data_IF_083734945387
#
_entry.id   IF_083734945387
#
_cell.length_a   1.000
_cell.length_b   1.000
_cell.length_c   1.000
_cell.angle_alpha   90.00
_cell.angle_beta   90.00
_cell.angle_gamma   90.00
#
_symmetry.space_group_name_H-M   'P 1'
#
loop_
_entity.id
_entity.type
_entity.pdbx_description
1 polymer ?
#
# COMPACT_ATOMS: atom_id res chain seq x y z
N UNK A 1 6.93 20.46 -14.13
CA UNK A 1 6.44 20.50 -12.42
C UNK A 1 4.93 21.36 -12.71
N UNK A 2 4.47 21.92 -13.63
CA UNK A 2 2.95 22.29 -13.29
C UNK A 2 2.22 21.02 -13.93
N UNK A 3 2.75 19.94 -14.77
CA UNK A 3 2.32 18.70 -15.19
C UNK A 3 1.81 17.94 -14.12
N UNK A 4 2.74 17.26 -12.55
CA UNK A 4 2.69 17.07 -12.17
C UNK A 4 1.84 17.55 -10.95
N UNK A 5 1.71 18.72 -10.54
CA UNK A 5 1.01 19.59 -10.09
C UNK A 5 -0.91 19.37 -10.57
N UNK A 6 -0.90 19.49 -11.62
CA UNK A 6 -2.55 19.22 -12.17
C UNK A 6 -2.73 17.70 -12.64
N UNK A 7 -1.81 16.75 -12.22
CA UNK A 7 -2.15 15.40 -12.18
C UNK A 7 -2.79 15.36 -10.85
N UNK A 8 -2.32 15.78 -9.60
CA UNK A 8 -2.12 15.25 -8.45
C UNK A 8 -3.71 15.89 -8.52
N UNK A 9 -4.05 17.55 -8.89
CA UNK A 9 -5.08 18.07 -8.65
C UNK A 9 -6.40 17.02 -9.75
N UNK A 10 -6.24 16.90 -10.72
CA UNK A 10 -6.99 15.35 -11.32
C UNK A 10 -7.14 14.61 -10.33
N UNK A 11 -6.41 13.46 -9.81
CA UNK A 11 -6.70 12.53 -8.98
C UNK A 11 -7.29 12.40 -7.38
N UNK A 12 -6.83 14.06 -7.38
CA UNK A 12 -7.74 14.41 -5.86
C UNK A 12 -9.16 14.72 -6.18
N UNK A 13 -9.34 15.55 -7.62
CA UNK A 13 -10.81 15.38 -7.94
C UNK A 13 -11.81 14.41 -7.89
N UNK A 14 -11.00 13.20 -8.97
CA UNK A 14 -11.30 11.96 -9.31
C UNK A 14 -11.91 11.28 -7.78
N UNK A 15 -10.87 10.93 -6.71
CA UNK A 15 -10.87 10.42 -6.04
C UNK A 15 -12.32 11.31 -5.04
N UNK A 16 -12.62 12.63 -4.80
CA UNK A 16 -13.61 13.54 -4.32
C UNK A 16 -15.04 12.59 -4.81
N UNK A 17 -15.20 12.52 -6.02
CA UNK A 17 -16.34 11.79 -6.52
C UNK A 17 -16.54 10.51 -6.31
N UNK A 18 -15.76 9.39 -6.22
CA UNK A 18 -15.44 7.96 -6.22
C UNK A 18 -15.97 8.19 -4.65
N UNK A 19 -15.52 9.00 -3.76
CA UNK A 19 -15.59 8.62 -2.32
C UNK A 19 -17.40 8.52 -1.96
N UNK A 20 -17.52 10.14 -2.65
CA UNK A 20 -18.92 10.36 -2.25
C UNK A 20 -20.16 9.79 -2.94
N UNK A 21 -19.54 8.70 -4.42
CA UNK A 21 -20.49 8.11 -4.11
C UNK A 21 -20.41 6.27 -3.81
N UNK A 22 -19.63 6.14 -2.87
CA UNK A 22 -19.16 5.35 -2.17
C UNK A 22 -18.69 5.35 -0.70
N UNK A 23 -19.50 6.14 -0.18
CA UNK A 23 -19.08 5.94 1.43
C UNK A 23 -19.75 4.84 1.97
N UNK A 24 -20.86 4.34 1.78
CA UNK A 24 -20.97 2.65 2.21
C UNK A 24 -19.91 1.71 2.09
N UNK A 25 -19.13 2.17 1.04
CA UNK A 25 -18.17 0.96 1.24
C UNK A 25 -16.88 1.12 2.07
N UNK A 26 -16.72 2.82 1.99
CA UNK A 26 -15.83 3.58 2.63
C UNK A 26 -16.09 3.30 4.38
N UNK A 27 -17.23 2.80 4.64
CA UNK A 27 -17.37 2.73 6.39
C UNK A 27 -16.95 1.79 6.56
N UNK A 28 -16.67 0.66 5.95
CA UNK A 28 -16.50 -0.49 6.33
C UNK A 28 -14.87 -0.60 6.54
N UNK A 29 -13.70 0.32 5.90
CA UNK A 29 -12.95 0.35 5.67
C UNK A 29 -12.02 1.63 6.62
N UNK A 30 -13.00 2.34 7.30
CA UNK A 30 -12.83 3.46 7.74
C UNK A 30 -11.94 3.43 8.82
N UNK A 31 -10.75 4.25 8.88
CA UNK A 31 -9.91 4.12 10.56
C UNK A 31 -9.19 2.80 10.12
N UNK A 32 -8.65 1.60 9.18
CA UNK A 32 -7.82 0.74 8.97
C UNK A 32 -6.28 1.58 8.45
N UNK A 33 -5.36 1.04 9.38
CA UNK A 33 -4.38 1.46 9.03
C UNK A 33 -3.46 0.74 8.17
N UNK A 34 -2.97 1.55 7.77
CA UNK A 34 -2.15 0.92 6.25
C UNK A 34 -0.68 1.42 6.62
N UNK A 35 0.08 0.51 6.42
CA UNK A 35 1.79 0.85 6.16
C UNK A 35 2.56 0.78 4.82
N UNK A 36 2.60 2.31 3.87
CA UNK A 36 2.85 2.25 2.52
C UNK A 36 4.38 2.72 2.90
N UNK A 37 5.14 1.88 2.27
CA UNK A 37 6.62 1.76 1.61
C UNK A 37 6.86 2.11 0.36
N UNK A 38 7.38 3.24 0.19
CA UNK A 38 7.74 3.94 -1.30
C UNK A 38 8.94 4.97 -0.86
N UNK A 39 9.92 4.82 -1.54
CA UNK A 39 11.35 5.57 -1.38
C UNK A 39 11.10 6.93 -2.51
N UNK A 40 10.41 7.30 -3.25
CA UNK A 40 10.27 8.61 -3.66
C UNK A 40 9.27 9.03 -2.96
N UNK A 41 9.63 10.52 -2.51
CA UNK A 41 9.37 11.31 -1.46
C UNK A 41 8.01 11.32 -1.95
N UNK A 42 8.02 12.05 -3.39
CA UNK A 42 6.74 12.71 -4.13
C UNK A 42 5.58 11.56 -4.19
N UNK A 43 6.28 10.47 -4.79
CA UNK A 43 5.27 9.54 -4.09
C UNK A 43 4.53 9.17 -3.32
N UNK A 44 5.75 9.11 -2.58
CA UNK A 44 5.18 8.68 -0.88
C UNK A 44 3.90 9.56 -0.66
N UNK A 45 4.25 11.25 -0.39
CA UNK A 45 3.02 12.27 -0.22
C UNK A 45 2.10 11.97 -0.73
N UNK A 46 1.94 11.79 -1.96
CA UNK A 46 1.06 11.42 -3.09
C UNK A 46 0.21 10.35 -2.55
N UNK A 47 0.83 9.49 -2.99
CA UNK A 47 -0.26 7.94 -2.33
C UNK A 47 -0.99 8.27 -0.71
N UNK A 48 -0.11 8.93 0.24
CA UNK A 48 -0.36 9.24 1.50
C UNK A 48 -1.64 9.80 1.53
N UNK A 49 -1.66 11.14 0.85
CA UNK A 49 -3.01 12.05 0.72
C UNK A 49 -3.90 11.64 0.42
N UNK A 50 -3.84 10.15 -0.94
CA UNK A 50 -4.92 9.78 -1.90
C UNK A 50 -5.69 8.86 -0.75
N UNK A 51 -4.97 8.19 0.40
CA UNK A 51 -5.05 6.80 1.25
C UNK A 51 -6.01 7.88 2.13
N UNK A 52 -5.35 8.72 2.68
CA UNK A 52 -5.89 9.57 3.60
C UNK A 52 -7.49 10.16 3.55
N UNK A 53 -7.28 10.69 2.59
CA UNK A 53 -8.67 11.14 1.60
C UNK A 53 -9.56 10.44 1.70
N UNK A 54 -9.15 8.75 1.16
CA UNK A 54 -10.14 7.64 1.16
C UNK A 54 -10.74 7.32 2.62
N UNK A 55 -10.36 7.76 4.00
CA UNK A 55 -10.78 7.65 4.95
C UNK A 55 -9.63 6.30 6.10
N UNK A 56 -8.11 6.18 5.41
CA UNK A 56 -7.46 4.96 6.18
C UNK A 56 -6.22 6.35 6.81
N UNK A 57 -6.28 5.63 7.80
CA UNK A 57 -5.04 5.74 8.65
C UNK A 57 -3.73 5.57 7.93
N UNK A 58 -2.84 6.12 7.93
CA UNK A 58 -1.67 5.93 7.10
C UNK A 58 -0.26 5.94 7.63
N UNK A 59 0.85 4.97 7.83
CA UNK A 59 2.04 5.18 8.18
C UNK A 59 3.05 4.70 7.37
N UNK A 60 4.05 5.62 7.10
CA UNK A 60 5.14 5.32 5.65
C UNK A 60 5.90 4.84 6.09
N UNK A 61 6.58 4.25 5.32
CA UNK A 61 8.17 4.05 4.97
C UNK A 61 8.98 4.37 4.04
N UNK A 62 10.09 4.26 4.49
CA UNK A 62 11.06 5.09 2.92
C UNK A 62 11.48 3.85 2.16
N UNK A 63 12.04 2.87 3.04
CA UNK A 63 12.38 1.97 2.39
C UNK A 63 12.26 0.62 2.87
N UNK A 64 12.93 -0.63 2.32
CA UNK A 64 12.20 -2.08 3.08
C UNK A 64 12.63 -2.44 4.06
N UNK A 65 14.15 -1.81 4.74
CA UNK A 65 14.48 -2.16 5.76
C UNK A 65 13.66 -1.22 6.62
N UNK A 66 13.12 -0.23 6.75
CA UNK A 66 12.48 0.75 7.43
C UNK A 66 11.23 -0.26 7.96
N UNK A 67 10.40 -0.43 6.43
CA UNK A 67 9.26 -1.73 6.92
C UNK A 67 9.52 -2.48 7.38
N UNK A 68 10.45 -3.55 7.25
CA UNK A 68 10.54 -4.89 8.40
C UNK A 68 11.07 -4.08 10.53
N UNK A 69 11.52 -3.01 10.03
CA UNK A 69 11.74 -2.34 11.25
C UNK A 69 10.57 -2.02 12.38
N UNK A 70 9.79 -1.27 11.34
CA UNK A 70 8.23 -0.87 11.82
C UNK A 70 7.62 -2.45 12.04
N UNK A 71 7.63 -2.92 11.63
CA UNK A 71 6.93 -4.36 11.41
C UNK A 71 7.14 -4.62 12.62
N UNK A 72 8.87 -5.32 12.74
CA UNK A 72 9.31 -5.42 14.15
C UNK A 72 8.59 -4.65 15.45
N UNK A 73 8.32 -3.92 15.39
CA UNK A 73 8.49 -2.55 16.81
C UNK A 73 6.46 -2.43 16.97
N UNK A 74 6.03 -3.09 15.78
CA UNK A 74 4.56 -2.66 16.09
C UNK A 74 3.57 -3.88 17.08
N UNK A 75 2.69 -3.09 17.80
CA UNK A 75 2.03 -4.10 18.65
C UNK A 75 1.23 -4.77 17.68
N UNK A 76 0.85 -6.24 18.07
CA UNK A 76 0.24 -6.86 17.12
C UNK A 76 -1.25 -6.21 16.79
N UNK A 77 -1.55 -6.28 15.26
CA UNK A 77 -2.69 -6.01 15.03
C UNK A 77 -2.84 -4.15 14.47
N UNK A 78 -1.26 -3.74 14.55
CA UNK A 78 -1.29 -2.20 14.33
C UNK A 78 -1.71 -2.08 13.39
N UNK A 79 -1.17 -2.59 12.06
CA UNK A 79 -1.31 -2.65 10.99
C UNK A 79 -2.06 -3.33 9.86
N UNK A 80 -3.21 -3.29 9.27
CA UNK A 80 -4.25 -3.90 8.61
C UNK A 80 -4.04 -4.20 7.32
N UNK A 81 -2.71 -3.49 6.83
CA UNK A 81 -2.29 -4.30 5.60
C UNK A 81 -1.11 -3.35 4.89
N UNK A 82 -0.20 -4.02 4.11
CA UNK A 82 0.88 -3.11 3.77
C UNK A 82 0.95 -3.05 2.25
N UNK A 83 0.53 -1.84 1.79
CA UNK A 83 1.06 -1.43 0.16
C UNK A 83 2.81 -0.93 0.36
N UNK A 84 3.35 -2.13 -1.02
CA UNK A 84 5.21 -2.39 -1.02
C UNK A 84 5.79 -1.87 -2.05
N UNK A 85 6.27 -1.05 -2.05
CA UNK A 85 6.95 -0.84 -3.44
C UNK A 85 8.24 -2.08 -4.14
N UNK A 86 8.54 -2.30 -5.06
CA UNK A 86 8.95 -3.51 -5.42
C UNK A 86 10.39 -3.02 -5.38
N UNK A 87 10.73 -1.73 -6.23
CA UNK A 87 11.76 -1.76 -6.94
C UNK A 87 12.20 -0.42 -5.47
N UNK A 88 13.14 -0.78 -4.63
CA UNK A 88 14.05 0.05 -3.69
C UNK A 88 15.62 0.25 -3.17
N UNK A 89 16.22 1.01 -2.79
CA UNK A 89 17.41 0.91 -2.70
C UNK A 89 17.36 -0.06 -1.16
N UNK A 90 18.84 -0.33 -1.37
CA UNK A 90 19.50 -1.25 0.25
C UNK A 90 18.71 -2.66 0.08
N UNK A 91 17.26 -2.73 0.32
CA UNK A 91 16.18 -3.63 0.15
C UNK A 91 14.96 -3.44 -0.54
N UNK A 92 14.42 -4.32 -1.64
CA UNK A 92 13.51 -4.22 -2.48
C UNK A 92 12.33 -4.91 -1.21
N UNK A 93 11.20 -4.73 -1.97
CA UNK A 93 10.14 -5.80 -1.70
C UNK A 93 10.04 -6.81 -1.42
N UNK A 94 10.50 -7.17 -2.82
CA UNK A 94 10.29 -8.99 -2.22
C UNK A 94 11.29 -9.21 -0.89
N UNK A 95 12.63 -8.91 -0.76
CA UNK A 95 13.47 -9.14 0.56
C UNK A 95 12.51 -8.42 1.87
N UNK A 96 11.81 -7.71 1.37
CA UNK A 96 11.23 -6.83 2.94
C UNK A 96 9.93 -8.01 3.06
N UNK A 97 9.24 -8.48 2.44
CA UNK A 97 8.48 -9.43 2.35
C UNK A 97 8.63 -10.83 3.08
N UNK A 98 9.92 -11.25 2.90
CA UNK A 98 10.18 -12.37 3.11
C UNK A 98 10.75 -12.05 4.51
N UNK A 99 11.44 -11.05 4.83
CA UNK A 99 11.72 -11.05 6.55
C UNK A 99 10.43 -10.43 7.09
N UNK A 100 9.32 -10.15 6.57
CA UNK A 100 8.43 -9.74 7.44
C UNK A 100 7.26 -11.21 7.87
N UNK A 101 7.74 -11.74 6.85
CA UNK A 101 6.91 -13.27 6.80
C UNK A 101 7.78 -14.17 7.72
N UNK A 102 8.89 -14.14 7.80
CA UNK A 102 9.26 -14.74 8.73
C UNK A 102 9.62 -14.19 10.17
N UNK A 103 8.72 -13.27 10.35
CA UNK A 103 8.58 -12.96 12.13
C UNK A 103 7.68 -14.06 12.96
N UNK A 104 8.29 -13.87 13.76
CA UNK A 104 7.81 -14.68 15.40
C UNK A 104 6.49 -14.30 15.22
N UNK A 105 6.07 -13.04 15.36
CA UNK A 105 4.70 -12.73 15.42
C UNK A 105 3.76 -13.27 14.49
N UNK A 106 2.51 -14.28 14.32
CA UNK A 106 1.74 -15.20 13.09
C UNK A 106 1.01 -13.93 12.98
N UNK A 107 0.15 -13.35 13.58
CA UNK A 107 -0.46 -11.65 12.95
C UNK A 107 0.47 -10.57 12.30
N UNK A 108 1.51 -10.49 12.76
CA UNK A 108 2.65 -9.93 12.10
C UNK A 108 2.99 -10.19 10.47
N UNK A 109 2.91 -11.85 10.58
CA UNK A 109 3.98 -12.33 9.58
C UNK A 109 2.83 -12.66 8.77
N UNK A 110 1.53 -12.72 9.19
CA UNK A 110 0.34 -13.22 8.15
C UNK A 110 -0.13 -12.20 7.28
N UNK A 111 0.52 -10.59 7.97
CA UNK A 111 -0.30 -9.21 7.48
C UNK A 111 -0.57 -9.76 5.83
N UNK A 112 -1.59 -8.89 5.43
CA UNK A 112 -1.45 -8.83 4.02
C UNK A 112 -0.70 -7.86 3.27
N UNK A 113 -0.29 -8.09 1.99
CA UNK A 113 1.12 -7.20 1.87
C UNK A 113 0.72 -7.21 -0.12
N UNK A 114 0.09 -6.36 -0.89
CA UNK A 114 0.17 -5.85 -2.06
C UNK A 114 1.19 -5.29 -2.24
N UNK A 115 1.89 -5.72 -3.59
CA UNK A 115 3.22 -5.21 -4.31
C UNK A 115 2.64 -3.65 -4.88
N UNK A 116 3.04 -2.79 -5.28
CA UNK A 116 2.94 -1.26 -6.15
C UNK A 116 3.52 -1.91 -7.43
N UNK A 117 3.41 -1.69 -8.20
CA UNK A 117 3.95 -1.93 -9.50
C UNK A 117 4.64 -1.06 -10.53
N UNK A 118 5.55 -0.55 -11.31
CA UNK A 118 4.68 0.35 -12.60
C UNK A 118 4.60 -0.79 -13.87
N UNK A 119 5.12 -1.79 -13.66
CA UNK A 119 5.30 -2.76 -14.47
C UNK A 119 3.88 -4.19 -14.28
N UNK A 120 3.36 -4.21 -15.01
CA UNK A 120 2.32 -5.35 -14.24
C UNK A 120 2.57 -6.82 -15.42
N UNK A 121 3.58 -6.74 -15.36
CA UNK A 121 3.72 -8.24 -16.00
C UNK A 121 3.52 -9.54 -15.50
N UNK A 122 3.22 -10.58 -16.04
CA UNK A 122 2.95 -11.31 -15.18
C UNK A 122 4.58 -12.61 -14.82
N UNK A 123 5.62 -12.20 -14.77
CA UNK A 123 6.76 -12.45 -14.74
C UNK A 123 7.10 -11.65 -13.16
N UNK A 124 6.53 -10.71 -12.97
CA UNK A 124 6.36 -9.61 -11.86
C UNK A 124 5.45 -10.13 -10.38
N UNK A 125 4.06 -9.94 -11.23
CA UNK A 125 3.06 -11.04 -10.64
C UNK A 125 3.90 -12.57 -9.99
N UNK A 126 4.23 -12.93 -10.43
CA UNK A 126 4.74 -14.43 -9.78
C UNK A 126 6.23 -14.34 -8.85
N UNK A 127 6.43 -13.67 -9.20
CA UNK A 127 7.88 -13.16 -8.44
C UNK A 127 7.41 -12.26 -6.73
N UNK A 128 6.29 -11.66 -7.11
CA UNK A 128 5.46 -11.14 -5.74
C UNK A 128 4.88 -12.01 -5.26
N UNK A 129 4.63 -13.16 -5.70
CA UNK A 129 3.31 -14.46 -4.97
C UNK A 129 4.61 -15.42 -4.24
N UNK A 130 5.85 -15.62 -5.12
CA UNK A 130 6.73 -16.68 -4.46
C UNK A 130 7.24 -15.73 -3.25
N UNK A 131 8.03 -14.50 -3.23
CA UNK A 131 7.99 -13.90 -2.18
C UNK A 131 6.99 -13.66 -1.04
N UNK A 132 5.77 -13.99 -1.55
CA UNK A 132 4.94 -14.57 -0.08
C UNK A 132 4.04 -12.97 -0.17
N UNK A 133 3.99 -12.30 -1.28
CA UNK A 133 2.72 -10.96 -1.43
C UNK A 133 1.53 -11.85 -1.50
N UNK A 134 0.30 -11.26 -1.72
CA UNK A 134 -1.19 -11.72 -1.46
C UNK A 134 -1.80 -11.45 -2.87
N UNK A 135 -0.69 -10.31 -3.20
CA UNK A 135 -1.49 -9.75 -4.68
C UNK A 135 -0.55 -7.97 -5.39
N UNK A 136 -0.82 -7.26 -6.45
CA UNK A 136 -0.35 -6.06 -6.64
C UNK A 136 -1.26 -5.46 -7.08
N UNK A 137 -0.92 -3.98 -7.12
CA UNK A 137 -1.47 -3.01 -7.28
C UNK A 137 -0.93 -1.96 -8.50
N UNK A 138 -1.36 -1.69 -9.46
CA UNK A 138 -0.18 -1.28 -10.67
C UNK A 138 -0.10 0.42 -10.55
N UNK A 139 0.75 1.21 -10.65
CA UNK A 139 0.84 2.50 -10.43
C UNK A 139 0.57 3.08 -12.09
N UNK A 140 -0.04 4.23 -11.45
CA UNK A 140 -0.25 5.23 -10.51
C UNK A 140 -1.43 4.27 -10.36
N UNK A 141 -1.73 4.97 -8.78
CA UNK A 141 -2.85 3.76 -7.72
C UNK A 141 -4.04 4.47 -8.56
N UNK A 142 -4.69 3.14 -9.20
CA UNK A 142 -6.34 3.47 -9.41
C UNK A 142 -7.43 3.20 -8.71
N UNK A 143 -7.77 4.13 -7.80
CA UNK A 143 -8.96 4.41 -6.81
C UNK A 143 -9.77 3.43 -6.42
N UNK A 144 -10.50 3.16 -7.45
CA UNK A 144 -11.66 2.05 -7.56
C UNK A 144 -11.15 0.96 -7.04
N UNK A 145 -10.17 0.56 -8.16
CA UNK A 145 -9.56 -0.81 -8.32
C UNK A 145 -8.73 -0.92 -6.28
N UNK A 146 -8.10 0.03 -6.18
CA UNK A 146 -7.91 -0.73 -4.59
C UNK A 146 -9.24 -0.71 -3.62
N UNK A 147 -9.85 0.48 -3.54
CA UNK A 147 -10.38 -0.05 -2.82
C UNK A 147 -11.40 -1.00 -2.97
N UNK A 148 -11.83 -1.71 -4.12
CA UNK A 148 -12.52 -2.88 -4.46
C UNK A 148 -11.26 -3.75 -3.65
N UNK A 149 -10.00 -3.58 -4.02
CA UNK A 149 -9.07 -4.68 -3.15
C UNK A 149 -8.84 -4.90 -1.33
N UNK A 150 -8.96 -3.55 -1.26
CA UNK A 150 -9.15 -3.46 0.20
C UNK A 150 -10.26 -4.01 0.68
N UNK A 151 -11.28 -3.38 0.07
CA UNK A 151 -12.56 -3.94 0.46
C UNK A 151 -12.94 -5.68 0.53
N UNK A 152 -12.53 -6.33 -0.26
CA UNK A 152 -12.28 -7.78 -0.10
C UNK A 152 -11.20 -8.68 0.41
N UNK A 153 -10.13 -7.63 0.91
CA UNK A 153 -9.06 -8.08 1.92
C UNK A 153 -8.99 -7.89 3.54
N UNK A 154 -9.91 -7.13 3.68
CA UNK A 154 -10.22 -6.34 5.01
C UNK A 154 -11.28 -6.30 5.47
N UNK A 155 -12.44 -7.08 4.97
CA UNK A 155 -13.47 -6.84 5.44
C UNK A 155 -13.32 -8.16 7.06
#
# INVERSE_FOLDING_TARGET
MAYVFLGVLIILQQLDREVSGRVALADGLKGKKLLLVEDNALNRELAQEILKEAGFAVDTAEDGEIAVQKMKQAAPGQYDLILMDIQMPRMDGYEATRQIRALPDAAKAGIPIFAMTANAFEEDRQNALKAGMDGHIAKPLDIPHLLQVLTDVLK
#
